data_IF_381062588493
#
_entry.id   IF_381062588493
#
_cell.length_a   1.000
_cell.length_b   1.000
_cell.length_c   1.000
_cell.angle_alpha   90.00
_cell.angle_beta   90.00
_cell.angle_gamma   90.00
#
_symmetry.space_group_name_H-M   'P 1'
#
loop_
_entity.id
_entity.type
_entity.pdbx_description
1 polymer ?
#
# COMPACT_ATOMS: atom_id res chain seq x y z
N UNK A 1 15.14 -8.91 5.90
CA UNK A 1 15.75 -7.90 4.91
C UNK A 1 17.24 -8.20 4.28
N UNK A 2 16.18 -8.23 2.40
CA UNK A 2 17.22 -8.77 1.47
C UNK A 2 17.20 -6.96 0.91
N UNK A 3 18.80 -6.99 0.86
CA UNK A 3 19.38 -5.45 0.27
C UNK A 3 19.46 -5.38 -1.11
N UNK A 4 18.10 -4.36 -1.55
CA UNK A 4 17.75 -3.58 -2.75
C UNK A 4 19.26 -3.07 -3.41
N UNK A 5 20.55 -4.01 -3.86
CA UNK A 5 21.09 -3.75 -4.66
C UNK A 5 20.43 -3.58 -5.96
N UNK A 6 19.33 -4.19 -6.63
CA UNK A 6 18.77 -3.33 -8.01
C UNK A 6 17.64 -2.14 -7.38
N UNK A 7 17.36 -1.94 -7.10
CA UNK A 7 16.91 -0.73 -6.61
C UNK A 7 17.73 0.82 -6.74
N UNK A 8 18.99 0.25 -5.56
CA UNK A 8 20.10 1.42 -5.33
C UNK A 8 21.16 1.54 -7.09
N UNK A 9 21.06 0.48 -7.63
CA UNK A 9 21.54 0.73 -8.93
C UNK A 9 20.65 1.73 -9.78
N UNK A 10 19.08 1.04 -9.70
CA UNK A 10 18.33 1.78 -10.55
C UNK A 10 18.38 3.21 -9.99
N UNK A 11 18.39 3.61 -8.79
CA UNK A 11 17.95 4.86 -8.53
C UNK A 11 19.10 5.77 -8.76
N UNK A 12 20.85 5.06 -8.73
CA UNK A 12 21.75 6.30 -8.89
C UNK A 12 21.80 6.29 -10.80
N UNK A 13 21.00 5.38 -11.56
CA UNK A 13 21.23 5.57 -12.79
C UNK A 13 19.83 6.19 -13.53
N UNK A 14 18.92 6.63 -12.44
CA UNK A 14 17.61 8.00 -12.72
C UNK A 14 18.78 8.93 -12.08
N UNK A 15 19.15 9.23 -10.94
CA UNK A 15 20.26 10.35 -10.93
C UNK A 15 21.02 11.03 -11.81
N UNK A 16 21.90 10.14 -12.41
CA UNK A 16 22.49 10.34 -13.63
C UNK A 16 21.76 10.74 -14.81
N UNK A 17 20.50 10.30 -14.69
CA UNK A 17 20.28 10.92 -16.03
C UNK A 17 19.07 12.03 -15.79
N UNK A 18 18.84 12.45 -14.54
CA UNK A 18 18.53 13.79 -14.30
C UNK A 18 17.24 13.22 -14.00
N UNK A 19 16.57 12.12 -13.58
CA UNK A 19 15.27 11.41 -13.90
C UNK A 19 14.57 11.32 -12.34
N UNK A 20 15.37 11.44 -11.76
CA UNK A 20 15.36 10.83 -10.16
C UNK A 20 13.67 12.12 -9.17
N UNK A 21 13.94 13.24 -9.67
CA UNK A 21 13.08 14.13 -9.00
C UNK A 21 11.47 13.70 -9.53
N UNK A 22 11.34 13.23 -11.26
CA UNK A 22 10.27 12.44 -11.72
C UNK A 22 9.73 11.80 -10.65
N UNK A 23 11.02 10.70 -10.58
CA UNK A 23 10.37 9.10 -9.59
C UNK A 23 10.28 9.29 -8.37
N UNK A 24 10.82 10.32 -7.56
CA UNK A 24 10.50 10.77 -6.11
C UNK A 24 8.83 11.58 -6.37
N UNK A 25 8.42 12.43 -7.47
CA UNK A 25 7.15 12.82 -7.20
C UNK A 25 6.26 12.05 -7.91
N UNK A 26 6.34 10.84 -8.45
CA UNK A 26 5.40 9.88 -9.05
C UNK A 26 5.29 9.05 -7.92
N UNK A 27 6.25 8.60 -6.69
CA UNK A 27 6.11 7.81 -5.62
C UNK A 27 5.05 8.79 -4.66
N UNK A 28 5.58 10.17 -4.56
CA UNK A 28 4.91 10.78 -3.30
C UNK A 28 3.37 11.19 -4.20
N UNK A 29 2.76 11.20 -5.22
CA UNK A 29 1.20 11.12 -5.98
C UNK A 29 0.86 9.63 -5.27
N UNK A 30 1.39 8.73 -6.27
CA UNK A 30 1.20 7.54 -6.00
C UNK A 30 0.48 7.10 -4.03
N UNK A 31 1.66 7.54 -3.61
CA UNK A 31 1.17 7.24 -2.00
C UNK A 31 0.12 8.21 -1.67
N UNK A 32 0.13 8.99 -1.77
CA UNK A 32 -0.79 10.27 -1.64
C UNK A 32 -2.24 9.46 -1.60
N UNK A 33 -2.50 9.02 -3.00
CA UNK A 33 -3.64 8.30 -3.59
C UNK A 33 -3.97 7.10 -2.93
N UNK A 34 -3.27 6.20 -2.52
CA UNK A 34 -3.39 5.48 -1.77
C UNK A 34 -3.69 5.38 -0.46
N UNK A 35 -2.98 6.48 0.67
CA UNK A 35 -3.57 6.82 1.86
C UNK A 35 -4.76 7.44 1.49
N UNK A 36 -5.03 8.26 0.87
CA UNK A 36 -6.47 8.83 0.38
C UNK A 36 -7.46 7.76 0.09
N UNK A 37 -7.35 7.22 -0.78
CA UNK A 37 -8.11 6.12 -1.04
C UNK A 37 -8.36 4.88 -0.03
N UNK A 38 -7.52 4.51 1.03
CA UNK A 38 -7.61 3.24 2.17
C UNK A 38 -8.18 4.22 3.48
N UNK A 39 -8.29 5.43 3.47
CA UNK A 39 -8.95 5.85 4.25
C UNK A 39 -10.41 6.40 3.82
N UNK A 40 -11.21 6.78 2.61
CA UNK A 40 -12.47 6.66 1.97
C UNK A 40 -12.76 5.38 2.39
N UNK A 41 -12.37 4.49 1.64
CA UNK A 41 -12.94 2.94 1.86
C UNK A 41 -13.02 2.78 3.47
N UNK A 42 -11.95 2.87 4.38
CA UNK A 42 -12.35 2.45 5.77
C UNK A 42 -13.56 3.35 6.36
N UNK A 43 -13.56 4.58 6.05
CA UNK A 43 -14.64 5.55 6.48
C UNK A 43 -15.87 4.88 6.04
N UNK A 44 -16.18 4.37 4.88
CA UNK A 44 -17.55 3.64 4.41
C UNK A 44 -17.94 2.95 5.07
N UNK A 45 -16.85 2.01 5.84
CA UNK A 45 -17.52 1.04 6.76
C UNK A 45 -18.26 1.16 8.33
N UNK A 46 -19.39 0.64 7.81
CA UNK A 46 -20.73 1.15 8.83
C UNK A 46 -20.11 0.58 10.38
N UNK A 47 -19.82 1.63 11.40
CA UNK A 47 -19.47 1.11 12.63
C UNK A 47 -17.85 0.69 12.52
N UNK A 48 -16.80 0.88 11.80
CA UNK A 48 -15.34 0.59 12.05
C UNK A 48 -15.02 1.37 13.13
N UNK A 49 -14.66 1.25 14.03
CA UNK A 49 -13.74 1.57 15.21
C UNK A 49 -13.15 2.83 13.92
N UNK A 50 -13.23 4.44 15.01
CA UNK A 50 -12.53 5.17 14.35
C UNK A 50 -11.06 5.15 14.18
N UNK A 51 -10.16 4.61 15.12
CA UNK A 51 -9.12 4.42 15.01
C UNK A 51 -8.16 3.60 13.58
N UNK A 52 -9.38 2.79 12.89
CA UNK A 52 -8.96 1.66 11.93
C UNK A 52 -8.65 3.08 11.02
N UNK A 53 -9.63 4.60 10.78
CA UNK A 53 -9.36 4.97 9.66
C UNK A 53 -8.02 6.18 10.33
N UNK A 54 -8.16 6.64 11.47
CA UNK A 54 -7.56 7.45 11.83
C UNK A 54 -5.25 6.63 12.17
N UNK A 55 -5.82 5.86 12.76
CA UNK A 55 -4.10 4.98 12.34
C UNK A 55 -3.66 5.08 10.92
N UNK A 56 -4.60 5.39 9.91
CA UNK A 56 -3.85 5.07 8.47
C UNK A 56 -3.31 5.94 8.40
N UNK A 57 -1.51 5.97 7.98
CA UNK A 57 -0.88 7.08 7.70
C UNK A 57 0.60 6.70 6.24
N UNK A 58 0.88 7.64 5.96
CA UNK A 58 1.50 7.59 5.08
C UNK A 58 3.00 8.12 5.46
N UNK A 59 4.41 7.65 5.34
CA UNK A 59 6.19 8.17 5.34
C UNK A 59 6.76 7.50 4.28
N UNK A 60 6.95 8.73 3.72
CA UNK A 60 8.15 8.92 2.87
C UNK A 60 9.43 8.63 3.37
N UNK A 61 10.22 7.87 3.30
CA UNK A 61 11.53 7.69 3.43
C UNK A 61 12.17 7.34 1.82
N UNK A 62 14.19 6.92 2.42
CA UNK A 62 15.23 7.09 1.65
C UNK A 62 15.11 8.29 0.78
N UNK A 63 15.21 9.69 0.84
CA UNK A 63 14.66 10.50 0.37
C UNK A 63 14.12 10.70 -1.20
N UNK A 64 12.62 10.04 -0.40
CA UNK A 64 11.39 10.41 -1.46
C UNK A 64 11.30 8.91 -2.33
N UNK A 65 12.16 8.46 -2.51
CA UNK A 65 11.82 7.04 -3.33
C UNK A 65 11.50 5.53 -2.54
N UNK A 66 10.92 5.60 -1.34
CA UNK A 66 10.28 5.05 -0.91
C UNK A 66 8.99 5.39 -0.04
N UNK A 67 8.09 4.94 -0.59
CA UNK A 67 6.61 5.36 0.17
C UNK A 67 6.18 4.33 1.13
N UNK A 68 5.64 4.22 2.69
CA UNK A 68 5.32 3.16 3.57
C UNK A 68 3.91 3.77 3.79
N UNK A 69 3.31 2.78 3.66
CA UNK A 69 1.31 3.02 4.12
C UNK A 69 1.14 2.07 4.70
N UNK A 70 0.92 2.40 5.98
CA UNK A 70 0.85 1.87 7.84
C UNK A 70 -0.68 2.14 8.28
N UNK A 71 -1.26 0.67 8.41
CA UNK A 71 -2.46 0.47 9.85
C UNK A 71 -1.98 0.32 10.43
N UNK A 72 -1.69 1.29 11.57
CA UNK A 72 -1.43 1.34 13.09
C UNK A 72 -2.78 0.63 14.25
N UNK A 73 -3.57 0.33 13.60
CA UNK A 73 -5.19 -0.17 14.78
C UNK A 73 -4.86 -1.70 14.82
N UNK A 74 -3.15 -2.23 14.68
CA UNK A 74 -3.22 -3.71 14.63
C UNK A 74 -3.71 -4.21 16.09
N UNK A 75 -4.41 -5.48 16.25
CA UNK A 75 -4.81 -6.21 14.96
C UNK A 75 -6.57 -5.95 14.42
N UNK A 76 -6.71 -5.50 15.16
CA UNK A 76 -8.57 -4.82 14.70
C UNK A 76 -8.34 -4.62 13.20
N UNK A 77 -7.44 -3.44 12.58
CA UNK A 77 -7.15 -2.97 11.46
C UNK A 77 -7.33 -4.35 10.34
N UNK A 78 -6.31 -5.61 11.04
CA UNK A 78 -5.79 -6.77 9.89
C UNK A 78 -7.21 -7.48 9.73
N UNK A 79 -7.93 -7.61 11.22
CA UNK A 79 -9.01 -9.07 11.28
C UNK A 79 -10.52 -7.51 10.32
N UNK A 80 -10.46 -6.52 10.46
CA UNK A 80 -11.19 -5.96 9.20
C UNK A 80 -10.95 -6.39 7.83
N UNK A 81 -9.78 -5.49 7.13
CA UNK A 81 -9.29 -5.65 6.14
C UNK A 81 -9.35 -7.06 5.56
N UNK A 82 -9.21 -8.24 6.45
CA UNK A 82 -9.25 -9.54 5.92
C UNK A 82 -10.34 -10.25 6.69
N UNK A 83 -11.06 -10.43 7.51
CA UNK A 83 -12.32 -11.16 8.00
C UNK A 83 -11.65 -11.70 8.99
N UNK A 84 -12.37 -12.65 9.70
CA UNK A 84 -12.06 -13.50 10.77
C UNK A 84 -12.90 -14.88 10.59
N UNK A 85 -12.31 -16.02 11.17
CA UNK A 85 -12.60 -17.63 11.04
C UNK A 85 -13.36 -18.20 9.46
N UNK A 86 -14.44 -18.43 9.28
CA UNK A 86 -15.18 -18.35 8.20
C UNK A 86 -14.96 -17.72 7.07
N UNK A 87 -14.74 -16.38 7.33
CA UNK A 87 -15.26 -15.37 6.93
C UNK A 87 -13.75 -14.38 5.78
N UNK A 88 -12.48 -15.29 6.37
CA UNK A 88 -11.26 -14.65 5.56
C UNK A 88 -11.49 -14.93 4.31
N UNK A 89 -11.61 -13.76 3.91
CA UNK A 89 -11.48 -13.23 2.08
C UNK A 89 -10.04 -12.54 1.83
N UNK A 90 -8.96 -13.51 1.10
CA UNK A 90 -7.50 -13.18 1.17
C UNK A 90 -7.46 -13.01 -0.67
N UNK A 91 -6.84 -12.19 -1.08
CA UNK A 91 -6.10 -12.24 -2.30
C UNK A 91 -5.05 -13.38 -2.21
N UNK A 92 -4.55 -13.96 -3.34
CA UNK A 92 -3.32 -15.06 -3.31
C UNK A 92 -1.70 -14.43 -2.47
N UNK A 93 -1.62 -12.91 -3.28
CA UNK A 93 -0.84 -11.99 -3.00
C UNK A 93 -0.84 -11.33 -1.38
N UNK A 94 -1.74 -12.01 -0.74
CA UNK A 94 -1.64 -11.17 0.69
C UNK A 94 -1.64 -11.89 1.78
N UNK A 95 -2.03 -13.63 1.02
CA UNK A 95 -2.15 -15.08 1.97
C UNK A 95 -1.50 -15.24 3.10
N UNK A 96 -0.20 -14.62 3.15
CA UNK A 96 1.16 -14.68 3.78
C UNK A 96 0.83 -13.96 5.13
N UNK A 97 0.72 -13.05 4.72
CA UNK A 97 0.30 -11.54 5.45
C UNK A 97 -1.12 -11.56 6.09
N UNK A 98 -2.20 -11.98 6.06
CA UNK A 98 -3.15 -12.03 6.65
C UNK A 98 -3.00 -13.18 7.57
N UNK A 99 -2.25 -14.79 7.32
CA UNK A 99 -2.40 -15.77 8.09
C UNK A 99 -1.29 -15.36 9.15
N UNK A 100 -0.68 -13.64 9.14
CA UNK A 100 -0.15 -13.51 10.33
C UNK A 100 -0.95 -13.14 11.23
N UNK A 101 -1.93 -12.62 11.51
CA UNK A 101 -3.28 -12.53 12.01
C UNK A 101 -4.12 -13.73 12.53
N UNK A 102 -4.09 -14.92 11.73
CA UNK A 102 -4.92 -16.11 12.29
C UNK A 102 -4.64 -16.59 13.76
N UNK A 103 -5.72 -16.48 14.51
CA UNK A 103 -5.87 -17.42 15.66
C UNK A 103 -6.41 -18.55 16.18
N UNK A 104 -7.51 -18.74 15.95
CA UNK A 104 -8.22 -20.36 16.42
C UNK A 104 -9.39 -20.36 15.16
N UNK A 105 -9.56 -19.51 14.45
CA UNK A 105 -10.38 -19.69 13.44
C UNK A 105 -12.43 -19.36 13.56
N UNK A 106 -12.25 -18.98 14.81
CA UNK A 106 -13.77 -19.02 15.54
C UNK A 106 -14.59 -17.55 15.07
N UNK A 107 -13.66 -16.23 15.01
CA UNK A 107 -14.29 -15.32 14.67
C UNK A 107 -15.31 -15.30 13.29
N UNK A 108 -16.02 -14.40 13.47
CA UNK A 108 -17.47 -14.07 12.55
C UNK A 108 -17.37 -12.73 12.27
N UNK A 109 -16.50 -11.75 11.72
CA UNK A 109 -16.30 -10.69 11.34
C UNK A 109 -15.80 -10.73 9.83
N UNK A 110 -16.83 -10.29 8.65
CA UNK A 110 -16.68 -10.62 7.62
C UNK A 110 -15.58 -8.88 7.04
N UNK A 111 -14.87 -9.54 5.53
CA UNK A 111 -13.65 -8.87 5.86
C UNK A 111 -14.95 -7.72 4.60
N UNK A 112 -13.95 -6.59 5.03
CA UNK A 112 -14.23 -5.03 4.84
C UNK A 112 -12.50 -4.92 4.08
N UNK A 113 -12.12 -4.89 3.01
CA UNK A 113 -11.16 -4.26 2.57
C UNK A 113 -10.97 -3.11 2.24
N UNK A 114 -9.86 -2.83 2.57
CA UNK A 114 -10.39 -0.96 3.09
C UNK A 114 -8.41 -0.60 2.05
N UNK A 115 -7.46 -0.85 2.53
CA UNK A 115 -5.52 -1.46 2.13
C UNK A 115 -5.41 -1.80 1.12
N UNK A 116 -5.58 -2.90 0.87
CA UNK A 116 -5.73 -3.96 -0.26
C UNK A 116 -5.95 -3.36 -1.57
N UNK A 117 -7.51 -2.81 -1.73
CA UNK A 117 -8.17 -2.28 -2.53
C UNK A 117 -7.36 -0.73 -3.64
N UNK A 118 -6.93 -0.13 -2.19
CA UNK A 118 -6.28 1.13 -2.66
C UNK A 118 -4.86 1.18 -2.77
N UNK A 119 -4.16 0.07 -2.61
CA UNK A 119 -2.41 -0.19 -3.04
C UNK A 119 -2.72 -0.88 -4.38
N UNK A 120 -3.57 -1.61 -4.76
CA UNK A 120 -3.47 -2.40 -6.26
C UNK A 120 -4.01 -1.09 -7.04
N UNK A 121 -4.89 -0.36 -6.74
CA UNK A 121 -5.52 0.90 -7.45
C UNK A 121 -4.12 1.49 -7.52
N UNK A 122 -3.44 2.38 -6.75
CA UNK A 122 -2.30 3.00 -6.51
C UNK A 122 -1.18 2.68 -7.47
N UNK A 123 -0.69 0.86 -7.07
CA UNK A 123 0.57 0.59 -7.72
C UNK A 123 0.16 0.69 -9.52
N UNK A 124 -0.91 -0.09 -9.63
CA UNK A 124 -1.46 0.01 -11.06
C UNK A 124 -1.04 1.38 -11.76
N UNK A 125 -1.63 2.89 -11.40
CA UNK A 125 -2.02 4.30 -11.27
C UNK A 125 -0.14 4.43 -11.62
N UNK A 126 0.26 3.92 -10.71
CA UNK A 126 2.18 4.87 -10.45
C UNK A 126 2.85 4.01 -11.83
N UNK A 127 2.81 2.38 -11.91
CA UNK A 127 3.71 1.66 -13.03
C UNK A 127 2.78 2.30 -14.61
N UNK A 128 2.02 2.73 -14.25
CA UNK A 128 1.28 3.22 -15.62
C UNK A 128 1.82 4.11 -15.57
N UNK A 129 2.00 5.50 -15.12
CA UNK A 129 2.48 6.81 -15.32
C UNK A 129 3.91 6.82 -15.50
N UNK A 130 4.81 5.95 -14.65
CA UNK A 130 6.27 5.49 -15.03
C UNK A 130 6.83 5.12 -16.15
N UNK A 131 5.63 4.48 -16.64
CA UNK A 131 5.82 3.43 -18.27
C UNK A 131 5.52 5.11 -19.56
N UNK A 132 4.70 5.30 -18.83
CA UNK A 132 4.02 6.65 -19.54
C UNK A 132 5.26 7.81 -19.82
N UNK A 133 5.87 8.30 -18.90
CA UNK A 133 7.13 8.85 -18.62
C UNK A 133 8.09 8.68 -19.57
N UNK A 134 8.66 7.43 -19.05
CA UNK A 134 9.80 6.71 -19.46
C UNK A 134 9.55 6.59 -21.04
N UNK A 135 8.81 6.56 -21.76
CA UNK A 135 8.19 5.99 -23.10
C UNK A 135 8.63 7.64 -23.41
N UNK A 136 8.18 9.35 -23.00
CA UNK A 136 8.35 9.87 -23.44
C UNK A 136 10.07 10.84 -23.74
N UNK A 137 10.65 10.11 -22.55
CA UNK A 137 11.93 10.27 -22.39
C UNK A 137 12.81 9.56 -23.26
N UNK A 138 12.92 8.55 -23.93
CA UNK A 138 13.18 7.61 -24.53
C UNK A 138 13.16 8.18 -26.00
N UNK A 139 11.80 9.13 -26.25
CA UNK A 139 11.85 9.71 -28.22
C UNK A 139 12.97 10.51 -27.90
#
# INVERSE_FOLDING_TARGET
>A
MSRLSGAEKLIKRLNELGKADFVRSEIAAASFQIEFDAKQNASSITNAPPEVVQLISRSVINNGLTAVINQNSLPMGAYIEFGTGGHVKVADEWRDMAWQFYVNGKGRLRAHPYMYPAFVKGRDMFIKSLRAKIRQLTK
#
